data_IF_713148026633
#
_entry.id   IF_713148026633
#
_cell.length_a   1.000
_cell.length_b   1.000
_cell.length_c   1.000
_cell.angle_alpha   90.00
_cell.angle_beta   90.00
_cell.angle_gamma   90.00
#
_symmetry.space_group_name_H-M   'P 1'
#
loop_
_entity.id
_entity.type
_entity.pdbx_description
1 polymer ?
#
# COMPACT_ATOMS: atom_id res chain seq x y z
N UNK A 1 27.79 10.83 0.05
CA UNK A 1 26.94 9.26 0.14
C UNK A 1 25.77 9.64 1.37
N UNK A 2 24.66 9.78 -0.13
CA UNK A 2 23.47 9.63 1.69
C UNK A 2 23.09 7.90 1.68
N UNK A 3 23.37 8.13 3.46
CA UNK A 3 23.65 7.38 4.42
C UNK A 3 21.97 6.64 4.04
N UNK A 4 22.17 5.06 3.19
CA UNK A 4 20.68 4.31 3.10
C UNK A 4 20.29 3.93 3.87
N UNK A 5 20.59 4.13 5.32
CA UNK A 5 20.06 3.62 6.45
C UNK A 5 19.70 4.57 7.53
N UNK A 6 19.53 6.17 7.07
CA UNK A 6 19.44 6.91 7.88
C UNK A 6 17.35 6.70 8.69
N UNK A 7 17.23 6.87 9.85
CA UNK A 7 15.89 6.64 9.67
C UNK A 7 14.96 7.92 9.46
N UNK A 8 13.59 7.16 8.69
CA UNK A 8 12.68 8.24 7.95
C UNK A 8 11.44 8.48 9.18
N UNK A 9 10.86 9.27 8.78
CA UNK A 9 9.45 9.43 9.73
C UNK A 9 8.26 8.74 8.58
N UNK A 10 7.44 8.34 9.09
CA UNK A 10 5.97 8.06 8.44
C UNK A 10 5.53 9.10 7.21
N UNK A 11 5.37 10.39 7.49
CA UNK A 11 5.12 11.31 6.56
C UNK A 11 6.16 11.31 5.58
N UNK A 12 7.72 10.99 5.84
CA UNK A 12 8.45 11.19 4.55
C UNK A 12 7.81 10.24 2.97
N UNK A 13 7.07 9.16 3.39
CA UNK A 13 6.67 8.52 2.34
C UNK A 13 5.56 8.56 1.84
N UNK A 14 4.39 9.78 2.43
CA UNK A 14 3.34 10.19 2.39
C UNK A 14 3.15 10.18 0.33
N UNK A 15 2.38 9.60 -0.06
CA UNK A 15 2.06 10.21 -1.61
C UNK A 15 0.42 10.15 -1.79
N UNK A 16 -0.09 10.44 -2.59
CA UNK A 16 -1.35 10.64 -2.90
C UNK A 16 -1.47 10.89 -4.77
N UNK A 17 -2.45 9.86 -5.75
CA UNK A 17 -2.22 9.59 -6.92
C UNK A 17 -3.86 9.81 -6.73
N UNK A 18 -4.39 10.47 -7.70
CA UNK A 18 -5.36 10.34 -8.41
C UNK A 18 -5.69 10.40 -10.21
N UNK A 19 -7.10 9.66 -10.15
CA UNK A 19 -7.14 8.65 -11.49
C UNK A 19 -8.74 9.14 -11.79
N UNK A 20 -8.56 10.03 -12.95
CA UNK A 20 -10.29 9.74 -13.29
C UNK A 20 -11.28 8.76 -14.02
N UNK A 21 -11.97 8.18 -13.51
CA UNK A 21 -12.33 6.60 -13.84
C UNK A 21 -13.35 7.02 -15.24
N UNK A 22 -12.66 6.45 -16.80
CA UNK A 22 -13.17 6.13 -17.66
C UNK A 22 -14.23 5.17 -18.00
N UNK A 23 -14.79 5.45 -19.39
CA UNK A 23 -15.49 3.88 -19.46
C UNK A 23 -14.52 2.64 -19.77
N UNK A 24 -13.30 2.70 -20.35
CA UNK A 24 -12.73 1.47 -20.38
C UNK A 24 -12.32 0.85 -18.79
N UNK A 25 -12.39 1.34 -17.76
CA UNK A 25 -12.45 1.33 -16.53
C UNK A 25 -13.88 0.31 -15.83
N UNK A 26 -14.42 0.16 -16.72
CA UNK A 26 -16.00 -0.44 -16.14
C UNK A 26 -15.97 -1.88 -16.63
N UNK A 27 -16.83 -2.47 -15.54
CA UNK A 27 -17.40 -3.79 -15.35
C UNK A 27 -18.35 -4.34 -16.34
N UNK A 28 -18.63 -4.99 -16.28
CA UNK A 28 -20.03 -5.63 -16.87
C UNK A 28 -21.17 -4.98 -16.40
N UNK A 29 -20.85 -4.69 -15.03
CA UNK A 29 -22.32 -4.26 -14.53
C UNK A 29 -21.94 -2.35 -14.62
N UNK A 30 -21.30 -1.75 -15.04
CA UNK A 30 -21.25 -0.20 -15.56
C UNK A 30 -20.39 0.38 -14.28
N UNK A 31 -20.03 -0.34 -13.25
CA UNK A 31 -18.86 0.40 -12.23
C UNK A 31 -17.49 -0.26 -12.72
N UNK A 32 -16.74 1.03 -11.79
CA UNK A 32 -15.50 0.66 -12.30
C UNK A 32 -15.06 -0.99 -11.31
N UNK A 33 -14.39 -1.72 -11.98
CA UNK A 33 -13.47 -3.18 -12.36
C UNK A 33 -12.94 -3.48 -11.24
N UNK A 34 -13.24 -3.66 -9.98
CA UNK A 34 -12.29 -3.90 -8.93
C UNK A 34 -10.73 -3.81 -8.73
N UNK A 35 -10.44 -4.85 -10.21
CA UNK A 35 -9.03 -5.66 -10.81
C UNK A 35 -8.31 -4.01 -10.94
N UNK A 36 -9.34 -2.88 -11.16
CA UNK A 36 -8.79 -2.12 -11.82
C UNK A 36 -8.11 -1.21 -10.82
N UNK A 37 -8.87 -1.14 -9.31
CA UNK A 37 -9.07 -0.06 -8.02
C UNK A 37 -7.72 -1.17 -7.53
N UNK A 38 -7.37 -2.56 -7.15
CA UNK A 38 -6.67 -3.10 -6.89
C UNK A 38 -4.93 -2.68 -7.82
N UNK A 39 -4.76 -2.72 -8.72
CA UNK A 39 -3.79 -2.07 -9.65
C UNK A 39 -3.22 -0.69 -9.09
N UNK A 40 -4.18 0.58 -8.78
CA UNK A 40 -4.38 1.55 -8.53
C UNK A 40 -3.40 1.45 -7.23
N UNK A 41 -4.34 0.96 -5.93
CA UNK A 41 -3.63 0.42 -5.16
C UNK A 41 -2.05 0.08 -4.39
N UNK A 42 -1.73 -1.02 -6.02
CA UNK A 42 -0.22 -1.43 -5.84
C UNK A 42 0.20 -0.24 -6.29
N UNK A 43 -0.14 0.10 -7.11
CA UNK A 43 0.63 1.45 -7.58
C UNK A 43 1.26 2.65 -6.66
N UNK A 44 -0.09 3.06 -5.76
CA UNK A 44 0.18 3.83 -4.50
C UNK A 44 0.84 3.49 -3.42
N UNK A 45 0.90 2.35 -3.08
CA UNK A 45 1.93 1.53 -2.38
C UNK A 45 3.47 1.22 -2.45
N UNK A 46 3.19 0.91 -3.59
CA UNK A 46 4.79 0.90 -4.07
C UNK A 46 5.53 1.83 -4.29
N UNK A 47 4.96 3.21 -4.55
CA UNK A 47 5.53 4.43 -4.70
C UNK A 47 5.93 5.05 -3.07
N UNK A 48 4.85 4.82 -2.18
CA UNK A 48 5.30 5.25 -1.01
C UNK A 48 6.57 4.26 -0.24
N UNK A 49 6.06 3.21 -0.20
CA UNK A 49 7.39 2.18 0.04
C UNK A 49 8.99 2.20 -0.76
N UNK A 50 8.57 2.66 -2.12
CA UNK A 50 9.93 2.75 -3.14
C UNK A 50 10.31 4.25 -2.24
N UNK A 51 9.68 5.55 -2.06
CA UNK A 51 9.92 6.39 -1.54
C UNK A 51 10.62 6.60 -0.21
N UNK A 52 10.27 5.65 0.87
CA UNK A 52 10.94 5.38 2.00
C UNK A 52 12.11 5.16 1.91
N UNK A 53 12.39 3.16 1.29
CA UNK A 53 13.30 2.53 0.90
C UNK A 53 14.42 3.12 0.32
N UNK A 54 14.07 3.92 -1.08
CA UNK A 54 15.14 4.53 -1.70
C UNK A 54 15.47 3.32 -2.74
N UNK A 55 14.64 2.85 -2.72
CA UNK A 55 15.56 1.53 -3.82
C UNK A 55 13.91 0.95 -4.77
N UNK A 56 14.34 0.20 -5.58
CA UNK A 56 13.16 -0.94 -6.25
C UNK A 56 12.39 -1.84 -5.33
N UNK A 57 11.01 -1.70 -4.88
CA UNK A 57 10.56 -3.04 -4.25
C UNK A 57 9.57 -4.07 -5.18
N UNK A 58 9.53 -4.93 -4.63
CA UNK A 58 8.27 -5.86 -5.26
C UNK A 58 6.87 -6.03 -4.44
N UNK A 59 6.20 -6.63 -4.71
CA UNK A 59 4.90 -6.52 -4.44
C UNK A 59 4.53 -8.24 -3.65
N UNK A 60 4.84 -8.52 -2.44
CA UNK A 60 4.56 -9.99 -2.05
C UNK A 60 3.71 -10.46 -1.33
N UNK A 61 2.38 -9.53 -0.69
CA UNK A 61 1.05 -9.60 -0.32
C UNK A 61 0.26 -8.71 -0.11
N UNK A 62 -0.60 -8.39 -0.63
CA UNK A 62 -1.92 -7.72 0.01
C UNK A 62 -2.49 -8.39 0.17
N UNK A 63 -2.86 -7.54 1.75
CA UNK A 63 -4.34 -8.18 2.87
C UNK A 63 -5.85 -8.33 2.52
N UNK A 64 -6.48 -8.40 2.85
CA UNK A 64 -7.68 -8.30 2.83
C UNK A 64 -8.14 -6.79 2.41
N UNK A 65 -8.78 -6.61 1.57
CA UNK A 65 -9.30 -5.19 0.53
C UNK A 65 -10.51 -6.11 0.83
N UNK A 66 -11.33 -4.78 1.49
CA UNK A 66 -13.10 -4.81 1.19
C UNK A 66 -13.37 -3.43 0.19
N UNK A 67 -14.55 -3.89 -0.48
CA UNK A 67 -15.40 -2.85 -1.18
C UNK A 67 -15.89 -2.67 -0.52
N UNK A 68 -16.52 -1.19 -0.33
CA UNK A 68 -17.95 -1.07 0.67
C UNK A 68 -19.12 -0.20 -0.12
N UNK A 69 -18.38 0.32 -0.91
CA UNK A 69 -19.51 0.63 -1.85
C UNK A 69 -18.51 1.04 -3.50
N UNK A 70 -19.36 0.96 -3.97
CA UNK A 70 -19.11 0.84 -5.91
C UNK A 70 -18.55 2.37 -5.97
N UNK A 71 -17.51 2.40 -7.15
CA UNK A 71 -16.99 3.49 -7.64
C UNK A 71 -17.58 3.48 -9.10
N UNK A 72 -18.01 4.53 -9.33
CA UNK A 72 -18.47 5.21 -10.86
C UNK A 72 -17.40 5.46 -11.97
N UNK A 73 -18.43 5.16 -13.21
CA UNK A 73 -17.40 5.60 -13.99
C UNK A 73 -17.45 7.30 -14.24
N UNK A 74 -16.56 8.09 -14.03
CA UNK A 74 -16.90 9.70 -14.16
C UNK A 74 -16.24 10.10 -12.74
N UNK A 75 -16.20 9.39 -11.72
CA UNK A 75 -15.61 9.54 -10.69
C UNK A 75 -14.19 9.74 -10.36
N UNK A 76 -13.48 10.78 -9.92
CA UNK A 76 -12.13 11.09 -8.99
C UNK A 76 -11.49 9.97 -8.18
N UNK A 77 -10.65 8.79 -8.48
CA UNK A 77 -10.23 8.19 -7.64
C UNK A 77 -8.94 8.53 -6.69
N UNK A 78 -9.06 8.54 -5.88
CA UNK A 78 -7.89 9.51 -4.92
C UNK A 78 -7.68 8.72 -3.97
N UNK A 79 -6.01 7.69 -4.18
CA UNK A 79 -5.76 7.46 -3.63
C UNK A 79 -4.11 8.00 -2.64
N UNK A 80 -4.06 7.53 -1.40
CA UNK A 80 -3.24 8.05 -0.08
C UNK A 80 -2.56 6.90 0.37
N UNK A 81 -1.17 6.68 0.24
CA UNK A 81 -0.70 6.08 1.09
C UNK A 81 0.80 6.56 1.74
N UNK A 82 0.53 5.59 2.83
CA UNK A 82 1.78 6.14 3.39
C UNK A 82 2.73 4.48 3.78
N UNK A 83 4.33 4.37 4.19
CA UNK A 83 4.40 3.24 5.15
C UNK A 83 4.11 3.55 6.77
N UNK A 84 3.23 2.17 6.81
CA UNK A 84 2.99 2.09 8.39
C UNK A 84 4.04 1.12 8.99
N UNK A 85 4.72 -0.13 9.00
CA UNK A 85 5.84 -0.98 9.18
C UNK A 85 6.92 -0.99 8.36
N UNK A 86 8.06 -1.01 9.17
CA UNK A 86 8.80 -1.97 8.19
C UNK A 86 9.54 -3.02 8.64
N UNK A 87 9.39 -4.15 8.03
CA UNK A 87 10.86 -4.98 8.93
C UNK A 87 12.21 -5.06 8.88
N UNK A 88 13.30 -6.04 8.30
CA UNK A 88 14.56 -5.51 7.92
C UNK A 88 14.55 -4.98 6.53
N UNK A 89 13.91 -5.72 5.67
CA UNK A 89 13.98 -5.79 4.35
C UNK A 89 12.87 -5.66 3.69
N UNK A 90 11.43 -5.57 4.40
CA UNK A 90 10.00 -5.51 3.94
C UNK A 90 9.47 -4.18 4.35
N UNK A 91 8.50 -3.62 3.74
CA UNK A 91 7.39 -2.62 4.40
C UNK A 91 6.36 -2.88 4.03
N UNK A 92 5.42 -2.46 4.68
CA UNK A 92 3.88 -2.66 4.69
C UNK A 92 3.33 -1.41 4.74
N UNK A 93 2.27 -1.00 3.13
CA UNK A 93 2.01 0.05 3.32
C UNK A 93 0.56 0.63 3.54
N UNK A 94 -0.25 1.16 4.08
CA UNK A 94 -1.61 1.48 4.08
C UNK A 94 -2.22 2.61 2.72
N UNK A 95 -3.19 1.63 2.17
CA UNK A 95 -3.45 2.69 0.99
C UNK A 95 -5.33 2.89 1.31
N UNK A 96 -5.41 3.94 1.50
CA UNK A 96 -6.82 4.38 1.58
C UNK A 96 -7.15 4.46 0.25
N UNK A 97 -8.95 4.34 -0.46
CA UNK A 97 -9.26 4.82 -1.56
C UNK A 97 -10.65 5.46 -1.25
N UNK A 98 -10.56 6.73 -1.92
CA UNK A 98 -11.30 7.61 -2.11
C UNK A 98 -12.15 7.95 -3.63
N UNK A 99 -13.28 7.62 -3.59
CA UNK A 99 -14.20 8.20 -4.63
C UNK A 99 -14.49 9.51 -4.56
N UNK A 100 -14.42 10.93 -5.33
CA UNK A 100 -15.15 11.74 -5.15
C UNK A 100 -15.71 11.62 -6.43
N UNK A 101 -17.05 12.71 -6.25
CA UNK A 101 -17.59 13.13 -7.72
C UNK A 101 -17.23 14.23 -7.92
N UNK A 102 -16.51 14.77 -9.40
CA UNK A 102 -15.81 15.94 -9.51
C UNK A 102 -16.78 17.11 -9.78
N UNK A 103 -17.95 17.04 -10.14
CA UNK A 103 -19.11 18.12 -10.12
C UNK A 103 -19.37 18.88 -9.38
N UNK A 104 -20.11 17.69 -8.00
CA UNK A 104 -20.54 17.41 -6.92
C UNK A 104 -19.46 17.94 -5.36
N UNK A 105 -18.67 17.61 -5.59
CA UNK A 105 -17.30 17.77 -4.53
C UNK A 105 -17.43 16.19 -3.69
N UNK A 106 -18.43 15.46 -3.29
CA UNK A 106 -18.96 14.36 -2.72
C UNK A 106 -18.02 13.65 -2.78
N UNK A 107 -17.44 13.05 -1.71
CA UNK A 107 -16.23 12.12 -1.08
C UNK A 107 -17.02 10.93 -0.40
N UNK A 108 -16.27 10.01 -1.04
CA UNK A 108 -16.64 8.46 -0.54
C UNK A 108 -15.56 7.85 -0.27
N UNK A 109 -15.59 7.52 1.33
CA UNK A 109 -13.85 6.19 1.63
C UNK A 109 -14.90 5.24 0.96
N UNK A 110 -14.09 4.32 0.85
CA UNK A 110 -14.43 3.34 -0.73
C UNK A 110 -13.64 1.96 0.11
N UNK A 111 -12.99 2.16 -0.07
CA UNK A 111 -12.16 0.82 0.92
C UNK A 111 -10.40 1.06 1.40
N UNK A 112 -9.75 0.34 2.08
CA UNK A 112 -8.43 0.78 2.33
C UNK A 112 -8.01 -0.77 2.44
N UNK A 113 -6.68 -0.95 2.10
CA UNK A 113 -5.57 -1.67 1.79
C UNK A 113 -4.72 -1.90 2.66
N UNK A 114 -3.97 -3.10 2.70
CA UNK A 114 -2.48 -3.15 3.41
C UNK A 114 -1.78 -4.13 2.52
N UNK A 115 -0.24 -3.23 1.82
CA UNK A 115 0.17 -3.95 1.01
C UNK A 115 1.64 -3.94 1.50
N UNK A 116 2.39 -5.37 1.08
CA UNK A 116 3.54 -5.78 1.74
C UNK A 116 4.64 -5.80 0.43
N UNK A 117 5.88 -5.00 0.71
CA UNK A 117 6.67 -4.85 -0.09
C UNK A 117 7.90 -5.53 0.37
N UNK A 118 9.07 -5.93 -0.76
CA UNK A 118 10.20 -6.13 -0.10
C UNK A 118 11.43 -5.33 -1.10
N UNK A 119 11.97 -4.55 -0.31
CA UNK A 119 13.05 -3.72 -1.28
C UNK A 119 14.34 -4.68 -1.95
N UNK A 120 14.73 -4.12 -2.59
CA UNK A 120 15.80 -5.30 -3.82
C UNK A 120 16.78 -4.21 -4.23
N UNK A 121 18.21 -4.53 -3.86
CA UNK A 121 19.24 -4.12 -4.47
C UNK A 121 19.43 -4.00 -6.38
N UNK A 122 20.46 -3.96 -6.70
CA UNK A 122 20.56 -3.46 -8.30
C UNK A 122 20.70 -5.11 -8.51
N UNK A 123 20.71 -6.07 -8.00
CA UNK A 123 20.68 -7.62 -8.36
C UNK A 123 19.65 -8.17 -8.33
N UNK A 124 18.76 -7.24 -8.02
CA UNK A 124 17.15 -8.15 -7.38
C UNK A 124 17.31 -8.60 -6.33
N UNK A 125 17.99 -8.74 -5.28
CA UNK A 125 18.18 -9.61 -3.70
C UNK A 125 17.80 -8.47 -3.08
N UNK A 126 16.88 -8.92 -1.54
CA UNK A 126 16.55 -8.38 -0.76
C UNK A 126 17.33 -7.50 -0.07
N UNK A 127 17.49 -6.16 -0.06
CA UNK A 127 18.33 -5.26 0.41
C UNK A 127 17.45 -4.57 2.25
N UNK A 128 18.32 -4.36 3.41
CA UNK A 128 17.63 -3.42 4.27
C UNK A 128 17.00 -2.54 4.28
N UNK A 129 16.17 -1.61 4.92
CA UNK A 129 15.39 -0.66 4.69
C UNK A 129 15.61 0.25 5.95
N UNK A 130 15.81 1.56 5.56
CA UNK A 130 15.61 2.59 7.02
C UNK A 130 14.36 2.48 8.01
N UNK A 131 15.30 2.68 8.86
CA UNK A 131 14.07 2.25 9.89
C UNK A 131 12.74 3.65 9.88
N UNK A 132 11.64 3.20 10.48
CA UNK A 132 10.79 3.90 10.72
C UNK A 132 10.22 4.72 11.32
N UNK A 133 10.25 5.89 11.80
CA UNK A 133 10.33 6.94 12.77
C UNK A 133 8.63 7.10 13.36
N UNK A 134 7.76 7.51 14.14
CA UNK A 134 6.87 7.89 14.42
C UNK A 134 6.61 9.29 14.81
N UNK A 135 5.72 10.22 14.81
CA UNK A 135 6.15 11.50 15.46
C UNK A 135 4.23 11.60 15.97
N UNK A 136 3.40 10.73 15.84
CA UNK A 136 2.45 10.94 16.72
C UNK A 136 1.73 9.68 17.13
N UNK A 137 1.18 10.02 18.21
CA UNK A 137 0.57 8.88 18.84
C UNK A 137 -0.27 7.61 17.88
N UNK A 138 -1.61 8.45 16.87
CA UNK A 138 -1.93 7.82 15.83
C UNK A 138 -0.89 7.56 15.35
N UNK A 139 0.35 7.42 14.87
CA UNK A 139 1.49 6.63 13.48
C UNK A 139 1.70 5.93 14.70
N UNK A 140 2.18 5.96 16.26
CA UNK A 140 2.68 4.71 16.84
C UNK A 140 1.83 3.60 16.77
N UNK A 141 0.03 3.97 17.07
CA UNK A 141 -0.44 2.90 16.74
C UNK A 141 -0.65 1.76 15.61
N UNK A 142 -0.70 3.01 14.33
CA UNK A 142 -0.71 2.42 13.34
C UNK A 142 0.77 1.40 13.06
N UNK A 143 1.92 2.13 13.52
CA UNK A 143 3.10 0.97 13.78
C UNK A 143 2.77 -0.18 14.16
N UNK A 144 2.25 -0.33 15.76
CA UNK A 144 2.02 -1.06 16.03
C UNK A 144 1.30 -2.16 15.52
N UNK A 145 -0.08 -1.72 15.09
CA UNK A 145 -0.90 -2.82 14.39
C UNK A 145 0.20 -3.43 12.93
N UNK A 146 0.95 -3.01 12.29
CA UNK A 146 1.31 -3.37 11.22
C UNK A 146 2.39 -4.64 11.63
N UNK A 147 2.96 -4.33 13.52
CA UNK A 147 3.81 -5.29 13.53
C UNK A 147 2.75 -6.48 13.75
N UNK A 148 1.73 -6.28 14.17
CA UNK A 148 0.76 -7.65 14.60
C UNK A 148 0.24 -8.25 13.43
N UNK A 149 0.42 -7.80 12.09
CA UNK A 149 -0.31 -7.84 10.90
C UNK A 149 1.02 -8.61 10.26
N UNK A 150 2.16 -7.84 10.40
CA UNK A 150 2.97 -9.06 10.11
C UNK A 150 3.81 -10.55 10.89
N UNK A 151 3.37 -10.42 12.21
CA UNK A 151 3.85 -11.56 12.77
C UNK A 151 2.79 -12.40 12.49
N UNK A 152 1.05 -12.05 12.23
CA UNK A 152 0.03 -13.02 11.84
C UNK A 152 0.47 -13.71 10.25
N UNK A 153 0.75 -12.82 9.77
CA UNK A 153 1.57 -13.06 8.05
C UNK A 153 2.13 -14.31 8.02
N UNK A 154 3.51 -14.08 9.29
CA UNK A 154 4.25 -15.00 9.14
C UNK A 154 3.89 -16.32 9.87
N UNK A 155 3.05 -16.43 10.86
CA UNK A 155 2.98 -17.67 11.26
C UNK A 155 1.67 -18.19 10.58
N UNK A 156 0.80 -17.68 9.79
CA UNK A 156 0.20 -18.42 8.68
C UNK A 156 1.03 -18.84 7.33
N UNK A 157 2.47 -18.08 6.86
CA UNK A 157 3.19 -18.81 6.02
C UNK A 157 3.45 -20.22 6.48
N UNK A 158 4.08 -20.15 7.74
CA UNK A 158 4.48 -21.13 8.03
C UNK A 158 3.71 -22.42 8.37
N UNK A 159 2.37 -22.62 7.74
CA UNK A 159 1.09 -23.35 8.19
C UNK A 159 0.90 -23.91 6.73
N UNK A 160 1.46 -22.96 5.83
CA UNK A 160 0.68 -23.25 4.20
C UNK A 160 1.69 -24.01 4.30
N UNK A 161 1.54 -25.36 3.54
CA UNK A 161 2.14 -26.19 2.88
C UNK A 161 2.65 -26.39 1.59
N UNK A 162 2.27 -25.29 0.97
CA UNK A 162 2.28 -24.99 -0.56
C UNK A 162 2.88 -23.66 -0.67
N UNK A 163 3.82 -23.22 0.59
CA UNK A 163 4.46 -22.18 0.37
C UNK A 163 6.34 -22.82 0.87
N UNK A 164 5.94 -23.99 1.12
CA UNK A 164 8.02 -24.69 1.05
C UNK A 164 8.20 -25.16 -0.30
N UNK A 165 8.47 -23.62 -0.85
CA UNK A 165 10.10 -23.17 -1.98
C UNK A 165 11.68 -23.85 -1.26
N UNK A 166 11.97 -24.70 -2.43
CA UNK A 166 13.12 -25.08 -2.60
C UNK A 166 13.75 -24.16 -2.47
#
# INVERSE_FOLDING_TARGET
MNDDHTPKTMRTSRIQIAQLMQPEHANTQGNVHGGWIMKLVDEAGALAAMRHAQARVVTVAIDQMRFHEPIRIGDLVVLQAEVTYVGRTSLETRVQVIAENPVTGARTHTNSAYVVYVALDESGRPKPVPALLTETDAESRRMAAGAERQAYRLAQRRQDPLEERP
#
